data_IF_376466617661
#
_entry.id   IF_376466617661
#
_cell.length_a   1.000
_cell.length_b   1.000
_cell.length_c   1.000
_cell.angle_alpha   90.00
_cell.angle_beta   90.00
_cell.angle_gamma   90.00
#
_symmetry.space_group_name_H-M   'P 1'
#
loop_
_entity.id
_entity.type
_entity.pdbx_description
1 polymer ?
#
# COMPACT_ATOMS: atom_id res chain seq x y z
N UNK A 1 32.34 -16.02 8.85
CA UNK A 1 31.41 -14.44 8.27
C UNK A 1 30.97 -14.86 7.13
N UNK A 2 31.20 -16.10 6.58
CA UNK A 2 30.59 -16.79 5.43
C UNK A 2 29.17 -17.21 4.99
N UNK A 3 29.09 -17.83 6.54
CA UNK A 3 27.65 -18.02 7.14
C UNK A 3 26.81 -17.25 6.65
N UNK A 4 26.71 -15.92 7.51
CA UNK A 4 26.13 -14.95 7.69
C UNK A 4 25.85 -14.23 6.20
N UNK A 5 26.84 -14.23 5.37
CA UNK A 5 26.47 -13.96 4.28
C UNK A 5 26.11 -14.33 3.04
N UNK A 6 26.25 -16.42 2.98
CA UNK A 6 25.88 -17.21 2.07
C UNK A 6 23.85 -17.52 2.89
N UNK A 7 23.53 -17.99 4.09
CA UNK A 7 22.59 -18.04 4.51
C UNK A 7 21.97 -16.77 4.95
N UNK A 8 22.13 -16.04 5.92
CA UNK A 8 21.53 -14.79 7.33
C UNK A 8 20.90 -13.72 5.85
N UNK A 9 21.74 -13.22 5.51
CA UNK A 9 21.61 -11.91 4.67
C UNK A 9 20.93 -12.05 3.47
N UNK A 10 20.60 -12.96 2.85
CA UNK A 10 20.00 -13.55 2.10
C UNK A 10 18.37 -13.76 2.16
N UNK A 11 18.34 -14.07 3.55
CA UNK A 11 16.94 -14.39 3.88
C UNK A 11 16.54 -13.22 5.07
N UNK A 12 17.15 -11.96 5.14
CA UNK A 12 17.15 -11.26 6.11
C UNK A 12 15.67 -10.70 6.36
N UNK A 13 15.54 -10.07 4.67
CA UNK A 13 13.72 -9.48 4.45
C UNK A 13 13.05 -10.47 4.56
N UNK A 14 13.05 -11.72 4.94
CA UNK A 14 11.99 -12.97 4.63
C UNK A 14 11.82 -12.94 6.55
N UNK A 15 12.69 -13.02 7.31
CA UNK A 15 12.71 -12.72 8.75
C UNK A 15 11.85 -11.45 9.05
N UNK A 16 12.26 -10.05 8.36
CA UNK A 16 11.64 -8.85 8.88
C UNK A 16 10.18 -8.97 8.41
N UNK A 17 9.54 -10.03 7.00
CA UNK A 17 8.30 -10.09 6.60
C UNK A 17 7.54 -11.06 7.46
N UNK A 18 8.39 -12.39 8.38
CA UNK A 18 7.67 -13.11 9.24
C UNK A 18 6.99 -12.52 10.13
N UNK A 19 7.26 -11.17 10.77
CA UNK A 19 7.23 -10.47 11.78
C UNK A 19 6.22 -9.51 11.45
N UNK A 20 6.83 -8.80 10.51
CA UNK A 20 5.78 -7.84 9.69
C UNK A 20 4.45 -7.64 8.99
N UNK A 21 4.25 -8.75 8.66
CA UNK A 21 3.01 -9.37 7.93
C UNK A 21 1.79 -10.00 8.26
N UNK A 22 2.25 -10.08 9.92
CA UNK A 22 1.38 -9.97 10.53
C UNK A 22 0.62 -9.24 11.53
N UNK A 23 0.62 -8.06 11.09
CA UNK A 23 0.23 -6.69 11.48
C UNK A 23 -0.48 -6.40 10.63
N UNK A 24 -2.00 -5.73 10.88
CA UNK A 24 -2.29 -4.79 9.68
C UNK A 24 -1.79 -3.22 10.00
N UNK A 25 -1.59 -2.41 8.96
CA UNK A 25 -1.12 -1.75 8.87
C UNK A 25 -1.30 -1.15 7.14
N UNK A 26 -2.18 -1.51 6.62
CA UNK A 26 -2.78 -0.51 5.01
C UNK A 26 -1.80 0.32 4.97
N UNK A 27 -0.03 -0.71 4.26
CA UNK A 27 0.90 0.05 4.01
C UNK A 27 1.14 1.20 4.28
N UNK A 28 1.03 1.79 5.77
CA UNK A 28 1.46 2.17 6.77
C UNK A 28 2.86 1.79 7.46
N UNK A 29 4.19 1.35 6.72
CA UNK A 29 5.08 1.20 7.42
C UNK A 29 6.35 2.43 8.17
N UNK A 30 6.33 2.42 9.13
CA UNK A 30 7.54 3.25 9.70
C UNK A 30 8.62 2.49 9.96
N UNK A 31 9.54 2.76 8.91
CA UNK A 31 10.71 2.15 9.43
C UNK A 31 12.17 2.90 10.78
N UNK A 32 11.09 3.80 11.25
CA UNK A 32 12.04 4.05 12.50
C UNK A 32 12.79 5.59 12.47
N UNK A 33 12.41 6.05 10.67
CA UNK A 33 13.57 7.54 10.20
C UNK A 33 12.83 8.69 10.31
N UNK A 34 11.97 8.92 11.72
CA UNK A 34 12.03 10.05 12.47
C UNK A 34 13.43 11.08 12.10
N UNK A 35 14.48 10.52 11.92
CA UNK A 35 15.57 11.47 11.95
C UNK A 35 15.94 12.09 10.08
N UNK A 36 15.35 11.00 9.67
CA UNK A 36 15.20 11.82 7.98
C UNK A 36 13.95 11.76 7.71
N UNK A 37 12.53 12.09 8.05
CA UNK A 37 11.34 12.91 8.32
C UNK A 37 11.47 14.45 8.63
N UNK A 38 12.04 14.56 9.82
CA UNK A 38 12.72 15.52 10.68
C UNK A 38 13.52 16.53 9.63
N UNK A 39 14.68 16.07 9.11
CA UNK A 39 15.51 16.17 7.99
C UNK A 39 15.23 16.75 6.80
N UNK A 40 14.34 16.21 6.32
CA UNK A 40 13.48 16.69 4.98
C UNK A 40 12.67 17.89 5.45
N UNK A 41 12.37 18.09 6.64
CA UNK A 41 11.12 18.85 7.13
C UNK A 41 11.93 20.04 7.43
N UNK A 42 13.43 20.16 8.07
CA UNK A 42 14.19 21.17 7.98
C UNK A 42 14.36 21.78 6.90
N UNK A 43 14.88 20.88 5.91
CA UNK A 43 15.16 21.51 4.54
C UNK A 43 14.00 21.98 3.85
N UNK A 44 12.96 21.69 4.49
CA UNK A 44 11.72 22.51 3.25
C UNK A 44 11.46 23.89 4.35
N UNK A 45 11.86 23.29 5.29
CA UNK A 45 11.48 25.22 6.34
C UNK A 45 12.77 25.91 6.13
N UNK A 46 13.80 25.50 5.31
CA UNK A 46 15.49 26.30 5.53
C UNK A 46 15.23 27.14 6.15
N UNK A 47 15.13 26.81 7.50
CA UNK A 47 15.38 27.64 8.80
C UNK A 47 16.45 27.90 9.21
N UNK A 48 16.91 29.57 8.30
CA UNK A 48 17.79 29.92 9.76
C UNK A 48 17.13 31.78 9.84
N UNK A 49 16.36 31.66 8.71
CA UNK A 49 16.08 33.30 8.78
C UNK A 49 14.50 33.81 8.62
N UNK A 50 13.40 33.03 8.03
CA UNK A 50 12.18 33.37 7.71
C UNK A 50 11.64 34.01 9.14
N UNK A 51 10.60 33.95 8.88
CA UNK A 51 9.76 35.17 9.54
C UNK A 51 8.77 33.75 9.95
N UNK A 52 7.99 33.58 11.26
CA UNK A 52 7.32 32.79 12.17
C UNK A 52 5.56 33.01 10.85
N UNK A 53 5.18 33.86 10.48
CA UNK A 53 4.80 34.38 9.40
C UNK A 53 4.21 33.52 8.63
N UNK A 54 5.61 33.68 7.66
CA UNK A 54 5.50 32.88 6.26
C UNK A 54 5.83 31.39 6.22
N UNK A 55 6.48 31.01 7.55
CA UNK A 55 6.56 29.95 7.71
C UNK A 55 4.64 28.75 7.87
N UNK A 56 4.04 29.60 8.37
CA UNK A 56 2.62 29.17 8.62
C UNK A 56 2.23 28.78 7.30
N UNK A 57 2.14 30.01 6.97
CA UNK A 57 1.48 30.09 5.14
C UNK A 57 2.28 28.84 4.65
N UNK A 58 3.39 28.58 4.28
CA UNK A 58 4.09 27.89 3.54
C UNK A 58 3.25 26.18 4.08
N UNK A 59 3.21 25.85 5.36
CA UNK A 59 2.84 24.99 5.84
C UNK A 59 1.31 24.72 5.37
N UNK A 60 0.32 25.76 5.70
CA UNK A 60 -0.96 25.63 5.04
C UNK A 60 -1.21 25.02 3.70
N UNK A 61 -0.20 26.17 2.97
CA UNK A 61 -0.18 26.13 1.53
C UNK A 61 0.60 23.95 1.11
N UNK A 62 1.24 24.04 2.36
CA UNK A 62 1.38 22.28 2.05
C UNK A 62 0.54 21.51 2.38
N UNK A 63 -0.44 21.67 2.97
CA UNK A 63 -1.66 20.78 3.61
C UNK A 63 -2.81 20.93 2.47
N UNK A 64 -3.12 22.03 1.84
CA UNK A 64 -4.04 22.52 1.14
C UNK A 64 -3.41 21.88 -0.46
N UNK A 65 -1.82 21.42 -0.63
CA UNK A 65 -1.29 20.99 -2.03
C UNK A 65 -1.28 19.43 -1.95
N UNK A 66 -1.33 18.85 -0.41
CA UNK A 66 -1.71 17.69 -0.35
C UNK A 66 -3.22 17.52 -0.52
N UNK A 67 -4.49 18.04 0.09
CA UNK A 67 -5.25 18.19 -0.49
C UNK A 67 -5.56 17.92 -1.68
N UNK A 68 -5.45 18.59 -2.27
CA UNK A 68 -5.38 18.62 -4.10
C UNK A 68 -4.95 17.53 -4.50
N UNK A 69 -3.52 16.80 -4.57
CA UNK A 69 -3.20 15.36 -4.50
C UNK A 69 -4.06 14.86 -4.30
N UNK A 70 -4.44 14.40 -3.17
CA UNK A 70 -5.68 13.15 -2.88
C UNK A 70 -7.30 13.21 -3.53
N UNK A 71 -7.72 14.51 -3.99
CA UNK A 71 -8.75 14.51 -4.83
C UNK A 71 -8.45 13.94 -6.33
N UNK A 72 -6.95 14.82 -6.51
CA UNK A 72 -6.33 14.08 -7.31
C UNK A 72 -6.72 12.34 -7.98
N UNK A 73 -5.85 11.84 -7.05
CA UNK A 73 -5.84 10.57 -6.60
C UNK A 73 -7.30 9.89 -7.04
N UNK A 74 -8.20 10.35 -5.91
CA UNK A 74 -9.50 10.10 -5.86
C UNK A 74 -10.30 10.29 -7.61
N UNK A 75 -10.44 10.86 -8.02
CA UNK A 75 -10.76 11.41 -9.18
C UNK A 75 -9.97 10.41 -10.22
N UNK A 76 -9.22 10.54 -10.43
CA UNK A 76 -8.28 9.38 -11.41
C UNK A 76 -8.90 7.92 -10.94
N UNK A 77 -9.24 7.36 -9.47
CA UNK A 77 -9.71 6.09 -8.74
C UNK A 77 -11.33 5.68 -9.83
N UNK A 78 -11.72 6.89 -9.58
CA UNK A 78 -13.00 6.75 -10.22
C UNK A 78 -13.36 6.74 -11.81
N UNK A 79 -12.83 7.39 -11.65
CA UNK A 79 -12.31 7.33 -13.49
C UNK A 79 -12.45 5.89 -14.29
N UNK A 80 -11.52 5.33 -13.87
CA UNK A 80 -11.82 3.87 -14.61
C UNK A 80 -12.80 3.00 -13.98
N UNK A 81 -12.85 2.45 -15.12
CA UNK A 81 -14.16 1.19 -14.52
C UNK A 81 -13.06 -0.13 -14.99
N UNK A 82 -13.39 -0.83 -13.81
CA UNK A 82 -12.81 -2.05 -13.36
C UNK A 82 -12.90 -3.10 -14.08
N UNK A 83 -14.04 -3.55 -14.53
CA UNK A 83 -14.35 -4.52 -14.99
C UNK A 83 -13.95 -4.43 -16.31
N UNK A 84 -13.77 -2.86 -17.15
CA UNK A 84 -13.09 -2.95 -18.34
C UNK A 84 -11.65 -3.40 -18.12
N UNK A 85 -10.75 -2.43 -17.30
CA UNK A 85 -9.04 -2.34 -16.88
C UNK A 85 -8.21 -3.47 -16.27
N UNK A 86 -9.56 -4.08 -15.72
CA UNK A 86 -8.65 -5.44 -14.70
C UNK A 86 -9.26 -6.82 -15.15
N UNK A 87 -10.38 -6.64 -15.97
CA UNK A 87 -11.27 -8.09 -15.67
C UNK A 87 -11.82 -8.88 -14.30
N UNK A 88 -12.15 -9.94 -14.68
CA UNK A 88 -12.89 -10.78 -13.88
C UNK A 88 -11.23 -11.13 -12.78
N UNK A 89 -11.96 -10.81 -10.90
CA UNK A 89 -13.11 -10.99 -10.58
C UNK A 89 -13.38 -9.35 -10.22
N UNK A 90 -13.03 -8.39 -10.45
CA UNK A 90 -12.58 -6.88 -9.78
C UNK A 90 -13.69 -6.07 -10.06
N UNK A 91 -14.94 -6.72 -11.12
CA UNK A 91 -16.43 -6.08 -11.49
C UNK A 91 -16.67 -5.29 -10.27
N UNK A 92 -17.48 -5.74 -9.44
CA UNK A 92 -18.38 -5.45 -8.09
C UNK A 92 -17.69 -4.72 -7.16
N UNK A 93 -15.78 -4.41 -7.44
CA UNK A 93 -15.22 -3.29 -6.41
C UNK A 93 -15.38 -1.93 -7.24
N UNK A 94 -15.69 -1.84 -8.65
CA UNK A 94 -15.81 -0.17 -9.04
C UNK A 94 -16.48 0.68 -8.52
N UNK A 95 -15.71 1.92 -7.95
CA UNK A 95 -16.06 2.97 -7.13
C UNK A 95 -16.55 2.54 -5.61
N UNK A 96 -16.40 1.38 -5.28
CA UNK A 96 -16.25 0.79 -3.76
C UNK A 96 -14.94 0.77 -3.22
N UNK A 97 -14.14 0.55 -4.13
CA UNK A 97 -12.31 0.31 -3.50
C UNK A 97 -11.61 1.37 -4.21
N UNK A 98 -10.74 1.47 -3.75
CA UNK A 98 -9.57 2.09 -4.13
C UNK A 98 -8.49 1.27 -5.59
N UNK A 99 -8.42 2.48 -6.71
CA UNK A 99 -7.57 1.82 -7.90
C UNK A 99 -6.15 0.83 -7.38
N UNK A 100 -5.67 1.91 -6.26
CA UNK A 100 -4.56 1.39 -5.53
C UNK A 100 -4.94 0.12 -4.61
N UNK A 101 -5.98 -0.31 -4.32
CA UNK A 101 -6.33 -1.49 -3.61
C UNK A 101 -6.35 -2.57 -4.79
N UNK A 102 -7.09 -2.34 -5.88
CA UNK A 102 -6.99 -3.36 -6.86
C UNK A 102 -5.51 -3.46 -7.77
N UNK A 103 -4.57 -2.62 -7.59
CA UNK A 103 -3.09 -2.65 -8.54
C UNK A 103 -2.44 -3.59 -7.01
N UNK A 104 -2.42 -3.70 -5.80
CA UNK A 104 -2.13 -4.31 -4.74
C UNK A 104 -2.43 -5.73 -5.15
N UNK A 105 -3.83 -6.01 -5.34
CA UNK A 105 -4.24 -7.48 -5.71
C UNK A 105 -3.78 -7.97 -6.95
N UNK A 106 -3.61 -7.41 -7.84
CA UNK A 106 -2.79 -7.76 -9.20
C UNK A 106 -1.16 -7.85 -9.17
N UNK A 107 -0.58 -7.65 -7.92
CA UNK A 107 0.74 -7.74 -7.78
C UNK A 107 1.08 -8.87 -7.03
N UNK A 108 0.43 -8.98 -6.44
CA UNK A 108 -0.19 -10.58 -5.68
C UNK A 108 -0.32 -11.96 -6.36
N UNK A 109 -1.55 -11.33 -7.13
CA UNK A 109 -1.69 -12.47 -8.02
C UNK A 109 -1.01 -12.84 -9.09
N UNK A 110 -0.18 -12.34 -9.66
CA UNK A 110 1.40 -11.87 -10.44
C UNK A 110 2.82 -12.79 -9.38
N UNK A 111 2.49 -12.57 -8.10
CA UNK A 111 3.29 -13.49 -7.50
C UNK A 111 3.69 -15.21 -7.23
N UNK A 112 4.80 -15.18 -7.96
CA UNK A 112 5.07 -16.84 -8.23
C UNK A 112 5.24 -17.68 -6.79
N UNK A 113 3.77 -18.42 -6.45
CA UNK A 113 3.86 -19.13 -4.96
C UNK A 113 4.96 -20.59 -4.97
N UNK A 114 5.91 -19.74 -4.77
CA UNK A 114 7.15 -21.56 -4.77
C UNK A 114 6.40 -22.96 -4.06
N UNK A 115 5.25 -22.18 -2.77
CA UNK A 115 5.06 -22.99 -1.80
C UNK A 115 3.51 -22.94 -1.28
N UNK A 116 3.64 -22.19 -0.12
CA UNK A 116 1.74 -21.89 -0.12
C UNK A 116 2.01 -19.97 -0.14
N UNK A 117 0.57 -19.40 -0.28
CA UNK A 117 0.63 -18.06 -0.38
C UNK A 117 0.74 -16.99 0.82
N UNK A 118 1.12 -17.42 2.16
CA UNK A 118 1.37 -17.28 3.10
C UNK A 118 0.40 -15.95 4.13
N UNK A 119 -0.19 -15.54 2.78
CA UNK A 119 -1.25 -14.72 3.01
C UNK A 119 -0.98 -13.28 3.67
N UNK A 120 0.36 -12.81 3.14
CA UNK A 120 0.47 -11.73 3.89
C UNK A 120 -0.47 -10.53 3.44
N UNK A 121 -0.95 -10.37 2.35
CA UNK A 121 -1.60 -9.60 1.58
C UNK A 121 -3.11 -8.87 2.51
N UNK A 122 -3.60 -10.17 3.02
CA UNK A 122 -4.75 -10.23 3.75
C UNK A 122 -4.82 -9.63 4.84
N UNK A 123 -3.25 -10.13 5.69
CA UNK A 123 -3.13 -10.02 7.36
C UNK A 123 -2.68 -8.28 7.11
N UNK A 124 -2.17 -8.06 6.10
CA UNK A 124 -1.34 -6.52 6.62
C UNK A 124 -2.36 -5.61 5.63
N UNK A 125 -3.37 -5.81 4.85
CA UNK A 125 -4.21 -4.30 3.85
C UNK A 125 -5.45 -5.42 3.99
N UNK A 126 -5.90 -6.09 5.03
CA UNK A 126 -7.20 -6.46 4.74
C UNK A 126 -7.63 -7.30 2.77
N UNK A 127 -7.12 -7.69 2.48
CA UNK A 127 -7.26 -7.84 0.67
C UNK A 127 -7.24 -8.86 0.61
N UNK A 128 -7.74 -9.77 -0.37
CA UNK A 128 -7.59 -11.30 -0.71
C UNK A 128 -6.32 -11.54 -1.31
N UNK A 129 -5.74 -12.34 -0.51
CA UNK A 129 -4.58 -13.15 -1.16
C UNK A 129 -4.72 -13.40 -2.56
N UNK A 130 -3.94 -14.16 -3.27
CA UNK A 130 -3.89 -14.86 -4.14
C UNK A 130 -4.56 -16.27 -4.13
N UNK A 131 -4.48 -16.89 -3.26
CA UNK A 131 -5.10 -17.97 -3.00
C UNK A 131 -6.62 -17.96 -3.03
N UNK A 132 -7.09 -16.35 -2.28
CA UNK A 132 -8.68 -16.51 -2.25
C UNK A 132 -8.90 -16.27 -3.66
N UNK A 133 -8.00 -15.30 -4.27
CA UNK A 133 -8.46 -14.69 -5.81
C UNK A 133 -8.90 -15.87 -6.44
N UNK A 134 -7.95 -17.00 -6.60
CA UNK A 134 -7.33 -17.94 -7.68
C UNK A 134 -8.51 -18.91 -7.11
N UNK A 135 -9.15 -18.93 -5.49
CA UNK A 135 -10.18 -19.95 -5.44
C UNK A 135 -11.67 -19.62 -6.16
N UNK A 136 -11.98 -17.62 -5.91
CA UNK A 136 -13.03 -17.43 -6.55
C UNK A 136 -12.84 -17.68 -7.97
N UNK A 137 -11.62 -17.17 -8.95
CA UNK A 137 -11.56 -17.32 -10.16
C UNK A 137 -12.05 -19.02 -10.32
N UNK A 138 -11.84 -19.99 -9.80
CA UNK A 138 -11.87 -21.14 -9.92
C UNK A 138 -13.64 -21.37 -10.33
N UNK A 139 -14.06 -20.63 -9.04
CA UNK A 139 -15.77 -20.31 -8.79
C UNK A 139 -16.46 -19.62 -9.52
N UNK A 140 -15.90 -19.20 -10.67
CA UNK A 140 -16.48 -18.16 -11.63
C UNK A 140 -17.08 -17.19 -10.31
N UNK A 141 -16.96 -16.64 -9.20
CA UNK A 141 -17.62 -15.85 -8.54
C UNK A 141 -16.95 -14.28 -8.47
N UNK A 142 -17.52 -13.27 -8.90
CA UNK A 142 -17.10 -12.26 -8.43
C UNK A 142 -16.60 -11.05 -6.98
N UNK A 143 -15.37 -10.78 -6.70
CA UNK A 143 -15.21 -10.26 -5.30
C UNK A 143 -16.07 -9.14 -5.38
N UNK A 144 -16.59 -8.84 -4.04
CA UNK A 144 -17.56 -7.76 -3.51
C UNK A 144 -16.83 -7.00 -1.93
N UNK A 145 -17.20 -6.08 -1.90
CA UNK A 145 -16.98 -5.07 -0.91
C UNK A 145 -16.74 -5.89 0.71
N UNK A 146 -17.82 -7.01 0.56
CA UNK A 146 -17.72 -7.83 1.99
C UNK A 146 -16.74 -8.50 2.25
N UNK A 147 -16.03 -9.00 0.70
CA UNK A 147 -14.96 -10.05 1.17
C UNK A 147 -13.18 -9.27 1.29
N UNK A 148 -13.65 -8.16 1.18
CA UNK A 148 -12.22 -7.27 1.93
C UNK A 148 -12.57 -6.83 3.28
N UNK A 149 -11.32 -6.31 4.59
CA UNK A 149 -11.77 -6.11 5.44
C UNK A 149 -12.52 -5.01 5.46
N UNK A 150 -13.32 -5.01 6.43
CA UNK A 150 -14.30 -3.77 6.60
C UNK A 150 -13.53 -2.53 7.43
N UNK A 151 -13.82 -1.19 7.04
CA UNK A 151 -13.00 -0.06 7.50
C UNK A 151 -13.95 0.62 8.54
#
# INVERSE_FOLDING_TARGET
MDYLRSEWIPCAKRWAHCYTNCVFHIGNTSTNRVESMHSSLKKWLATSTHKIDTLFLRFHTSVEGRVIELKKDLEASLSKVFALAYGPPYGNLNKEVSLWAIELMMEERGREIVRRCGCGLHETHGLPCKCKMDEYSVAGVELYPYHLHRF
#
